data_IF_093552917436
#
_entry.id   IF_093552917436
#
_cell.length_a   1.000
_cell.length_b   1.000
_cell.length_c   1.000
_cell.angle_alpha   90.00
_cell.angle_beta   90.00
_cell.angle_gamma   90.00
#
_symmetry.space_group_name_H-M   'P 1'
#
loop_
_entity.id
_entity.type
_entity.pdbx_description
1 polymer ?
#
# COMPACT_ATOMS: atom_id res chain seq x y z
N UNK A 1 3.64 -19.70 -7.45
CA UNK A 1 3.00 -19.22 -8.82
C UNK A 1 3.60 -17.45 -8.37
N UNK A 2 4.21 -17.07 -9.85
CA UNK A 2 4.12 -15.31 -9.63
C UNK A 2 2.96 -14.89 -9.46
N UNK A 3 2.87 -13.55 -8.93
CA UNK A 3 1.83 -12.38 -8.82
C UNK A 3 1.70 -12.16 -9.97
N UNK A 4 0.85 -11.61 -10.87
CA UNK A 4 0.78 -11.05 -11.94
C UNK A 4 0.94 -9.30 -11.67
N UNK A 5 1.82 -8.76 -12.17
CA UNK A 5 2.30 -7.47 -12.77
C UNK A 5 1.41 -6.41 -12.60
N UNK A 6 1.30 -5.51 -11.27
CA UNK A 6 0.10 -4.49 -11.36
C UNK A 6 0.94 -3.29 -12.49
N UNK A 7 -0.04 -2.55 -12.98
CA UNK A 7 0.04 -1.55 -14.36
C UNK A 7 -0.54 -0.58 -13.08
N UNK A 8 0.31 0.59 -13.55
CA UNK A 8 0.10 2.18 -12.66
C UNK A 8 -1.13 2.66 -13.65
N UNK A 9 -1.81 3.26 -12.96
CA UNK A 9 -3.62 3.46 -13.16
C UNK A 9 -3.18 5.31 -12.30
N UNK A 10 -3.32 5.98 -13.04
CA UNK A 10 -3.55 7.48 -13.10
C UNK A 10 -4.46 8.19 -12.66
N UNK A 11 -6.13 6.99 -12.29
CA UNK A 11 -7.02 7.32 -11.94
C UNK A 11 -7.25 7.03 -10.23
N UNK A 12 -6.51 5.76 -10.18
CA UNK A 12 -6.41 5.46 -8.70
C UNK A 12 -5.37 6.31 -8.00
N UNK A 13 -4.08 6.84 -8.57
CA UNK A 13 -3.31 7.82 -7.99
C UNK A 13 -3.82 9.19 -7.51
N UNK A 14 -4.88 9.27 -8.80
CA UNK A 14 -5.67 10.71 -8.28
C UNK A 14 -7.01 10.16 -6.93
N UNK A 15 -7.71 9.12 -7.00
CA UNK A 15 -8.39 8.53 -6.04
C UNK A 15 -7.52 8.45 -4.56
N UNK A 16 -6.18 7.75 -4.30
CA UNK A 16 -5.33 8.13 -3.26
C UNK A 16 -5.18 9.41 -3.13
N UNK A 17 -4.88 9.96 -3.88
CA UNK A 17 -4.34 11.19 -3.23
C UNK A 17 -5.85 12.40 -3.12
N UNK A 18 -7.27 12.02 -3.31
CA UNK A 18 -7.85 12.28 -2.67
C UNK A 18 -8.52 11.59 -1.22
N UNK A 19 -8.05 10.63 -1.33
CA UNK A 19 -8.31 10.24 0.06
C UNK A 19 -7.52 10.61 1.25
N UNK A 20 -6.18 10.76 0.97
CA UNK A 20 -5.12 11.21 1.83
C UNK A 20 -5.29 12.67 2.14
N UNK A 21 -5.89 14.03 1.37
CA UNK A 21 -6.42 15.01 1.45
C UNK A 21 -7.37 15.38 2.34
N UNK A 22 -8.26 14.47 1.81
CA UNK A 22 -9.85 14.22 2.53
C UNK A 22 -9.75 14.16 4.11
N UNK A 23 -8.66 13.29 4.06
CA UNK A 23 -8.93 12.49 5.86
C UNK A 23 -7.80 13.38 6.37
N UNK A 24 -7.24 14.34 6.00
CA UNK A 24 -6.32 15.14 6.56
C UNK A 24 -5.17 14.58 6.97
N UNK A 25 -4.76 14.54 8.15
CA UNK A 25 -3.75 14.37 9.22
C UNK A 25 -3.99 13.03 9.99
N UNK A 26 -5.24 12.29 9.29
CA UNK A 26 -5.79 10.96 9.75
C UNK A 26 -5.88 9.95 8.82
N UNK A 27 -5.71 8.69 9.24
CA UNK A 27 -5.87 7.95 8.06
C UNK A 27 -7.14 6.85 8.11
N UNK A 28 -7.90 7.71 7.33
CA UNK A 28 -9.22 6.96 7.02
C UNK A 28 -9.57 7.19 5.96
N UNK A 29 -10.12 5.55 5.35
CA UNK A 29 -10.11 4.64 4.34
C UNK A 29 -11.43 5.82 3.24
N UNK A 30 -10.89 5.90 2.18
CA UNK A 30 -12.04 6.19 1.35
C UNK A 30 -11.62 5.35 0.32
N UNK A 31 -12.67 4.67 -0.11
CA UNK A 31 -12.80 3.26 -1.44
C UNK A 31 -13.53 5.07 -2.35
N UNK A 32 -12.91 5.72 -3.36
CA UNK A 32 -13.49 6.10 -4.68
C UNK A 32 -13.56 5.09 -6.23
N UNK A 33 -14.74 5.49 -6.70
CA UNK A 33 -15.11 5.06 -7.76
C UNK A 33 -14.26 3.55 -8.39
N UNK A 34 -13.88 2.68 -8.73
CA UNK A 34 -12.52 2.40 -8.97
C UNK A 34 -11.47 1.51 -8.62
N UNK A 35 -11.76 2.18 -6.64
CA UNK A 35 -10.88 1.09 -6.25
C UNK A 35 -11.29 0.60 -5.28
N UNK A 36 -10.81 -1.04 -5.60
CA UNK A 36 -11.18 -2.21 -4.70
C UNK A 36 -10.67 -2.75 -4.08
N UNK A 37 -9.54 -2.15 -3.38
CA UNK A 37 -8.38 -2.26 -2.59
C UNK A 37 -7.56 -1.49 -2.18
N UNK A 38 -7.54 -0.73 -0.51
CA UNK A 38 -6.58 0.48 -0.05
C UNK A 38 -6.06 0.14 0.61
N UNK A 39 -4.66 0.75 0.69
CA UNK A 39 -3.39 0.92 1.76
C UNK A 39 -3.14 1.97 2.57
N UNK A 40 -2.89 2.15 3.39
CA UNK A 40 -2.92 3.42 4.13
C UNK A 40 -1.36 3.49 5.51
N UNK A 41 -0.63 4.15 5.40
CA UNK A 41 0.31 4.26 6.28
C UNK A 41 0.83 5.60 6.34
N UNK A 42 1.66 5.89 7.62
CA UNK A 42 2.40 7.22 7.62
C UNK A 42 3.81 7.09 6.62
N UNK A 43 4.07 8.61 6.32
CA UNK A 43 5.61 8.08 6.07
C UNK A 43 5.36 9.54 5.13
N UNK A 44 6.60 10.33 5.20
CA UNK A 44 6.86 11.12 3.90
C UNK A 44 7.22 10.76 2.84
N UNK A 45 7.36 12.02 1.67
CA UNK A 45 6.80 11.76 0.25
C UNK A 45 8.17 11.04 0.22
N UNK A 46 9.68 10.85 0.66
CA UNK A 46 10.75 10.31 0.71
C UNK A 46 10.83 8.74 0.86
N UNK A 47 10.04 8.65 1.65
CA UNK A 47 9.91 6.36 2.02
C UNK A 47 8.88 5.60 1.52
N UNK A 48 8.71 5.89 0.67
CA UNK A 48 7.73 5.18 -0.39
C UNK A 48 7.93 3.96 0.00
N UNK A 49 9.51 3.15 -0.58
CA UNK A 49 9.86 1.56 -0.18
C UNK A 49 9.96 1.32 1.13
N UNK A 50 10.14 2.60 2.38
CA UNK A 50 10.08 1.78 3.66
C UNK A 50 9.07 1.54 4.17
N UNK A 51 7.83 2.46 3.28
CA UNK A 51 6.58 2.34 3.64
C UNK A 51 5.64 0.77 2.93
N UNK A 52 6.15 0.84 1.55
CA UNK A 52 5.22 -0.40 1.32
C UNK A 52 6.04 -1.28 0.59
N UNK A 53 7.46 -1.49 1.05
CA UNK A 53 8.16 -2.69 2.04
C UNK A 53 7.92 -3.21 3.38
N UNK A 54 8.45 -2.28 4.13
CA UNK A 54 7.97 -2.05 5.76
C UNK A 54 6.93 -2.29 6.17
N UNK A 55 6.76 -1.16 5.72
CA UNK A 55 4.52 -0.56 6.49
C UNK A 55 3.75 -2.02 5.68
N UNK A 56 3.79 -2.14 4.69
CA UNK A 56 2.71 -3.16 4.27
C UNK A 56 2.67 -4.56 3.61
N UNK A 57 4.03 -4.57 2.97
CA UNK A 57 4.41 -6.12 2.38
C UNK A 57 4.91 -7.41 3.62
N UNK A 58 5.69 -6.47 4.60
CA UNK A 58 6.62 -7.35 5.72
C UNK A 58 5.43 -7.45 7.04
N UNK A 59 3.88 -7.51 6.77
CA UNK A 59 3.32 -7.87 7.55
C UNK A 59 2.86 -9.21 7.60
N UNK A 60 3.34 -10.01 6.48
CA UNK A 60 3.61 -11.46 6.12
C UNK A 60 5.13 -11.53 5.39
N UNK A 61 6.35 -11.46 6.55
CA UNK A 61 7.42 -11.44 6.41
C UNK A 61 7.86 -12.89 5.29
N UNK A 62 7.67 -14.28 5.72
CA UNK A 62 7.76 -15.30 5.42
C UNK A 62 7.10 -15.65 4.38
N UNK A 63 6.25 -14.58 3.55
CA UNK A 63 5.82 -14.91 2.27
C UNK A 63 6.86 -15.08 1.15
N UNK A 64 6.33 -15.44 -0.14
CA UNK A 64 7.31 -15.93 -0.78
C UNK A 64 7.96 -14.77 -1.55
N UNK A 65 8.78 -14.29 -2.19
CA UNK A 65 9.44 -13.16 -2.49
C UNK A 65 9.85 -12.20 -1.65
N UNK A 66 9.90 -12.43 -0.60
CA UNK A 66 10.48 -11.68 0.55
C UNK A 66 11.93 -11.82 0.92
N UNK A 67 12.24 -13.16 0.80
CA UNK A 67 13.90 -13.41 0.82
C UNK A 67 14.74 -12.64 1.83
N UNK A 68 14.02 -12.94 3.10
CA UNK A 68 14.87 -11.86 4.28
C UNK A 68 14.67 -10.22 4.86
N UNK A 69 13.70 -9.90 3.58
CA UNK A 69 14.41 -8.17 3.35
C UNK A 69 13.63 -7.13 4.65
N UNK A 70 12.78 -8.19 5.16
CA UNK A 70 11.66 -7.52 6.17
C UNK A 70 12.49 -7.82 7.69
N UNK A 71 13.88 -8.46 7.74
CA UNK A 71 14.72 -8.04 8.92
C UNK A 71 15.09 -6.76 9.16
N UNK A 72 15.17 -6.19 7.69
CA UNK A 72 15.90 -4.47 7.78
C UNK A 72 14.42 -3.22 7.21
N UNK A 73 13.90 -4.10 6.22
CA UNK A 73 12.95 -2.71 5.87
C UNK A 73 11.58 -2.47 6.85
N UNK A 74 11.62 -3.88 8.00
CA UNK A 74 10.30 -3.81 8.91
C UNK A 74 10.55 -2.33 10.34
N UNK A 75 11.79 -2.56 10.04
CA UNK A 75 12.87 -1.66 11.06
C UNK A 75 11.91 -0.35 11.97
N UNK A 76 10.75 -0.47 12.95
CA UNK A 76 9.77 0.83 13.03
C UNK A 76 8.82 0.41 13.18
N UNK A 77 7.88 -0.67 12.11
CA UNK A 77 6.87 -1.07 12.42
C UNK A 77 6.28 -1.77 13.44
N UNK A 78 4.99 -1.50 13.92
CA UNK A 78 4.11 -2.62 14.91
C UNK A 78 2.86 -2.74 13.78
N UNK A 79 2.59 -3.87 13.71
CA UNK A 79 1.88 -4.71 12.17
C UNK A 79 0.76 -4.99 13.72
N UNK A 80 0.91 -4.47 14.63
CA UNK A 80 -0.40 -5.15 15.77
C UNK A 80 -0.97 -6.83 15.36
N UNK A 81 -0.52 -7.26 14.52
CA UNK A 81 -0.93 -8.57 14.02
C UNK A 81 -1.52 -8.98 12.94
N UNK A 82 -1.77 -7.42 12.07
CA UNK A 82 -2.47 -6.99 11.15
C UNK A 82 -1.66 -7.42 9.98
N UNK A 83 -2.69 -8.01 8.79
CA UNK A 83 -2.11 -8.95 7.49
C UNK A 83 -2.58 -7.71 6.17
N UNK A 84 -3.38 -7.53 6.40
CA UNK A 84 -4.69 -6.83 5.36
C UNK A 84 -4.00 -5.96 4.64
N UNK A 85 -2.73 -5.28 4.53
CA UNK A 85 -1.91 -4.21 3.50
C UNK A 85 -1.05 -5.54 2.79
N UNK A 86 -0.74 -6.68 3.31
CA UNK A 86 0.26 -7.57 2.54
C UNK A 86 -0.74 -8.04 1.56
N UNK A 87 -1.96 -8.73 2.23
CA UNK A 87 -2.90 -9.68 1.26
C UNK A 87 -3.62 -8.59 0.24
N UNK A 88 -3.85 -7.19 0.66
CA UNK A 88 -4.05 -6.48 -0.84
C UNK A 88 -3.17 -6.54 -2.05
N UNK A 89 -2.25 -6.25 -1.36
CA UNK A 89 -1.05 -5.57 -2.47
C UNK A 89 -0.86 -6.93 -3.02
N UNK A 90 -0.60 -8.32 -2.48
CA UNK A 90 -0.37 -9.04 -3.62
C UNK A 90 -0.94 -10.23 -3.89
N UNK A 91 -2.55 -9.85 -3.35
CA UNK A 91 -3.80 -10.64 -4.21
C UNK A 91 -3.53 -10.59 -6.14
N UNK A 92 -3.81 -11.91 -6.67
CA UNK A 92 -4.29 -11.62 -7.53
C UNK A 92 -5.21 -11.48 -8.65
N UNK A 93 -6.33 -10.77 -7.82
CA UNK A 93 -7.37 -10.40 -8.53
C UNK A 93 -7.24 -8.90 -8.97
N UNK A 94 -6.35 -7.93 -8.48
CA UNK A 94 -5.79 -7.10 -9.23
C UNK A 94 -4.93 -6.80 -10.01
N UNK A 95 -4.59 -6.21 -11.11
CA UNK A 95 -4.38 -5.68 -11.99
C UNK A 95 -4.05 -4.64 -12.23
N UNK A 96 -4.24 -3.33 -11.63
CA UNK A 96 -4.00 -1.92 -10.80
C UNK A 96 -3.39 -1.15 -10.46
N UNK A 97 -2.78 -0.25 -10.00
CA UNK A 97 -2.10 0.13 -8.34
C UNK A 97 -1.90 1.52 -8.96
N UNK A 98 -2.41 2.98 -8.28
CA UNK A 98 -1.95 3.87 -8.37
C UNK A 98 -1.79 4.37 -6.34
N UNK A 99 -0.49 4.86 -6.41
CA UNK A 99 -0.38 5.69 -4.90
C UNK A 99 -0.01 6.91 -5.23
N UNK A 100 -0.22 7.89 -3.73
CA UNK A 100 0.12 8.95 -3.82
C UNK A 100 0.10 9.63 -2.21
N UNK A 101 1.06 10.62 -2.26
CA UNK A 101 1.15 10.74 -0.31
C UNK A 101 1.09 12.50 -0.24
N UNK A 102 0.40 12.88 0.97
CA UNK A 102 -0.04 14.02 0.83
C UNK A 102 0.40 15.00 2.27
N UNK A 103 2.03 14.71 2.10
CA UNK A 103 2.93 15.01 3.44
C UNK A 103 3.37 13.50 4.20
N UNK A 104 1.95 13.56 4.91
CA UNK A 104 2.60 12.71 6.05
C UNK A 104 2.00 11.43 5.77
N UNK A 105 1.38 10.77 4.74
CA UNK A 105 0.71 9.26 4.57
C UNK A 105 0.86 9.22 3.29
N UNK A 106 0.99 8.07 2.75
CA UNK A 106 1.23 7.34 1.91
C UNK A 106 -0.18 6.84 1.57
N UNK A 107 -0.71 6.08 0.44
CA UNK A 107 -2.13 5.65 0.29
C UNK A 107 -1.21 4.84 -1.00
N UNK A 108 -1.94 3.59 -1.30
CA UNK A 108 -1.88 2.71 -2.57
C UNK A 108 -3.47 2.11 -2.80
N UNK A 109 -4.22 2.61 -3.98
CA UNK A 109 -5.13 1.66 -3.93
C UNK A 109 -4.51 0.67 -5.23
N UNK A 110 -5.88 -0.10 -5.31
CA UNK A 110 -5.76 -1.18 -6.20
C UNK A 110 -6.99 -1.58 -6.66
N UNK A 111 -6.96 -2.16 -8.06
CA UNK A 111 -8.38 -2.30 -9.10
C UNK A 111 -7.74 -3.19 -10.52
N UNK A 112 -9.41 -3.36 -11.14
CA UNK A 112 -9.10 -4.11 -12.37
C UNK A 112 -8.23 -3.45 -13.17
N UNK A 113 -8.71 -4.21 -14.46
CA UNK A 113 -7.78 -3.71 -15.87
C UNK A 113 -8.95 -2.39 -16.39
#
# INVERSE_FOLDING_TARGET
>A
MGKTKLTRSTKLEGNCLNTVQSGGTKMVHKLNPGTYGQVLAPGDAGDFEHVFVGGWLCELPNDSGMNGICETASKGWNYMGQTGHAEILRSNEYSTIGCANNGHIWCCDVGYA
#
